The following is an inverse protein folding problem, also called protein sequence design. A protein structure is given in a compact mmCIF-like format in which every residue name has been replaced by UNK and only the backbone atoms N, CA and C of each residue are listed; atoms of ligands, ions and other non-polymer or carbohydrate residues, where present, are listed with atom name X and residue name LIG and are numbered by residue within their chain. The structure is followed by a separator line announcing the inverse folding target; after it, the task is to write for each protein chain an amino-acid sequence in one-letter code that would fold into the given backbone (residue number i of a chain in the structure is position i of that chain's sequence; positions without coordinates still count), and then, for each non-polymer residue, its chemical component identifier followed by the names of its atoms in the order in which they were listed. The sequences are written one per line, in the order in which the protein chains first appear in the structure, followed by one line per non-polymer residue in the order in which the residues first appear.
data_IF_898258727828
#
_entry.id   IF_898258727828
#
_cell.length_a   1.000
_cell.length_b   1.000
_cell.length_c   1.000
_cell.angle_alpha   90.00
_cell.angle_beta   90.00
_cell.angle_gamma   90.00
#
_symmetry.space_group_name_H-M   'P 1'
#
loop_
_entity.id
_entity.type
_entity.pdbx_description
1 polymer ?
#
# COMPACT_ATOMS: atom_id res chain seq x y z
N UNK A 1 -20.45 15.43 10.08
CA UNK A 1 -19.08 14.99 10.89
C UNK A 1 -17.74 16.06 10.64
N UNK A 2 -17.52 16.82 9.36
CA UNK A 2 -16.76 17.48 9.44
C UNK A 2 -16.23 18.79 10.67
N UNK A 3 -17.34 19.09 11.34
CA UNK A 3 -17.08 20.31 12.08
C UNK A 3 -17.11 19.44 13.52
N UNK A 4 -17.33 18.25 13.62
CA UNK A 4 -16.87 17.75 14.58
C UNK A 4 -15.66 16.68 14.66
N UNK A 5 -14.97 16.56 13.71
CA UNK A 5 -14.08 15.77 13.32
C UNK A 5 -13.08 16.80 13.52
N UNK A 6 -13.05 18.32 13.07
CA UNK A 6 -11.58 19.04 12.05
C UNK A 6 -11.93 19.94 13.37
N UNK A 7 -12.99 20.51 14.13
CA UNK A 7 -13.07 21.63 14.78
C UNK A 7 -13.20 21.33 16.32
N UNK A 8 -14.31 20.32 16.55
CA UNK A 8 -15.21 19.75 17.88
C UNK A 8 -14.26 19.12 18.60
N UNK A 9 -13.64 17.99 18.19
CA UNK A 9 -12.49 16.75 18.71
C UNK A 9 -11.33 17.06 18.37
N UNK A 10 -10.13 16.38 19.09
CA UNK A 10 -8.98 15.74 18.96
C UNK A 10 -9.39 14.64 17.96
N UNK A 11 -8.88 14.49 16.63
CA UNK A 11 -9.03 13.41 15.97
C UNK A 11 -7.95 12.55 16.12
N UNK A 12 -7.68 11.34 16.74
CA UNK A 12 -5.91 10.69 16.93
C UNK A 12 -6.48 9.44 15.87
N UNK A 13 -6.83 9.96 15.10
CA UNK A 13 -6.90 8.26 13.45
C UNK A 13 -5.96 9.07 13.00
N UNK A 14 -4.44 8.20 12.66
CA UNK A 14 -3.61 8.89 11.82
C UNK A 14 -4.25 8.30 10.30
N UNK A 15 -5.01 8.09 10.14
CA UNK A 15 -5.28 7.48 8.57
C UNK A 15 -6.28 8.85 7.99
N UNK A 16 -6.99 9.75 9.16
CA UNK A 16 -7.56 11.01 8.99
C UNK A 16 -6.75 12.03 8.17
N UNK A 17 -7.53 12.87 7.37
CA UNK A 17 -6.29 13.92 7.01
C UNK A 17 -7.30 14.45 6.05
N UNK A 18 -6.82 16.01 6.27
CA UNK A 18 -7.67 16.93 5.40
C UNK A 18 -6.87 17.50 4.09
N UNK A 19 -7.99 16.88 3.15
CA UNK A 19 -7.80 16.98 1.83
C UNK A 19 -7.86 18.79 1.31
N UNK A 20 -6.62 19.08 0.54
CA UNK A 20 -6.45 20.10 -0.10
C UNK A 20 -7.94 20.39 -1.08
N UNK A 21 -8.84 22.11 -0.27
CA UNK A 21 -10.03 22.20 -0.54
C UNK A 21 -9.87 22.89 -2.36
N UNK A 22 -9.06 22.73 -2.91
CA UNK A 22 -9.24 22.76 -4.77
C UNK A 22 -9.19 21.32 -5.31
N UNK A 23 -8.96 20.35 -4.67
CA UNK A 23 -8.56 19.06 -4.85
C UNK A 23 -9.99 18.31 -4.23
N UNK A 24 -10.72 18.92 -2.99
CA UNK A 24 -11.96 18.45 -2.70
C UNK A 24 -12.71 18.71 -4.00
N UNK A 25 -12.84 19.99 -4.25
CA UNK A 25 -13.90 20.66 -5.29
C UNK A 25 -13.91 19.93 -6.52
N UNK A 26 -12.55 19.08 -6.75
CA UNK A 26 -13.04 18.14 -8.28
C UNK A 26 -13.54 16.67 -7.65
N UNK A 27 -13.47 16.37 -7.07
CA UNK A 27 -14.75 15.14 -6.38
C UNK A 27 -16.09 15.40 -7.27
N UNK A 28 -16.41 16.16 -7.05
CA UNK A 28 -17.77 17.01 -6.73
C UNK A 28 -18.14 18.04 -8.24
N UNK A 29 -17.28 17.57 -9.51
CA UNK A 29 -17.33 18.60 -10.68
C UNK A 29 -17.25 17.90 -11.75
N UNK A 30 -18.14 16.31 -11.48
CA UNK A 30 -18.45 15.38 -12.44
C UNK A 30 -17.83 14.45 -13.24
N UNK A 31 -16.28 15.25 -12.74
CA UNK A 31 -15.17 14.09 -13.59
C UNK A 31 -15.46 12.28 -12.97
N UNK A 32 -16.06 12.26 -12.63
CA UNK A 32 -16.12 10.73 -11.53
C UNK A 32 -17.18 10.09 -12.57
N UNK A 33 -17.90 11.25 -13.54
CA UNK A 33 -19.28 10.31 -13.75
C UNK A 33 -19.10 9.88 -15.03
N UNK A 34 -17.62 9.82 -15.67
CA UNK A 34 -17.74 9.00 -17.12
C UNK A 34 -16.82 7.94 -17.05
N UNK A 35 -16.90 7.01 -17.69
CA UNK A 35 -15.97 6.23 -18.11
C UNK A 35 -14.39 6.42 -18.76
N UNK A 36 -13.81 5.83 -18.09
CA UNK A 36 -12.21 6.05 -18.35
C UNK A 36 -11.83 4.81 -18.88
N UNK A 37 -11.55 3.26 -19.35
CA UNK A 37 -11.89 2.13 -19.93
C UNK A 37 -9.90 2.60 -21.08
N UNK A 38 -9.49 1.26 -20.41
CA UNK A 38 -7.96 1.96 -21.22
C UNK A 38 -6.60 2.64 -20.77
N UNK A 39 -5.80 3.17 -21.86
CA UNK A 39 -4.64 3.45 -21.02
C UNK A 39 -4.40 4.87 -22.05
N UNK A 40 -3.80 5.97 -21.34
CA UNK A 40 -3.48 7.07 -21.98
C UNK A 40 -3.47 7.09 -23.63
N UNK A 41 -3.56 7.75 -24.48
CA UNK A 41 -3.61 7.46 -25.63
C UNK A 41 -4.33 6.03 -26.15
N UNK A 42 -4.72 4.93 -25.79
CA UNK A 42 -5.65 3.94 -25.65
C UNK A 42 -7.16 3.47 -25.41
N UNK A 43 -7.83 4.92 -25.42
CA UNK A 43 -8.79 4.99 -24.74
C UNK A 43 -10.03 4.31 -25.54
N UNK A 44 -11.20 3.68 -25.26
CA UNK A 44 -12.03 3.29 -25.50
C UNK A 44 -13.21 4.47 -26.03
N UNK A 45 -13.47 5.47 -25.38
CA UNK A 45 -14.42 6.04 -25.67
C UNK A 45 -13.34 7.56 -26.09
N UNK A 46 -14.29 8.35 -27.12
CA UNK A 46 -13.79 9.47 -27.38
C UNK A 46 -14.05 10.48 -26.16
N UNK A 47 -13.40 11.71 -26.27
CA UNK A 47 -13.46 12.90 -25.48
C UNK A 47 -13.10 12.56 -24.36
N UNK A 48 -11.81 11.82 -23.96
CA UNK A 48 -11.01 11.69 -22.53
C UNK A 48 -9.86 12.00 -22.85
N UNK A 49 -9.58 13.25 -23.67
CA UNK A 49 -8.16 13.59 -23.85
C UNK A 49 -7.58 14.56 -22.20
N UNK A 50 -8.24 15.43 -21.56
CA UNK A 50 -8.06 15.81 -20.65
C UNK A 50 -8.15 15.15 -19.29
N UNK A 51 -8.63 13.69 -19.11
CA UNK A 51 -8.22 12.67 -18.36
C UNK A 51 -7.02 12.01 -18.60
N UNK A 52 -6.88 11.91 -19.95
CA UNK A 52 -5.23 11.11 -20.05
C UNK A 52 -4.50 11.93 -19.63
N UNK A 53 -4.46 13.21 -19.70
CA UNK A 53 -3.30 14.09 -19.21
C UNK A 53 -3.52 13.79 -17.47
N UNK A 54 -4.47 14.25 -17.43
CA UNK A 54 -4.60 13.66 -16.13
C UNK A 54 -3.86 12.88 -15.29
N UNK A 55 -4.09 11.71 -15.90
CA UNK A 55 -3.49 10.34 -15.51
C UNK A 55 -1.91 10.33 -15.62
N UNK A 56 -1.21 10.59 -16.98
CA UNK A 56 -0.33 11.13 -17.00
C UNK A 56 0.56 11.62 -16.28
N UNK A 57 0.04 12.94 -16.05
CA UNK A 57 0.80 13.96 -14.91
C UNK A 57 0.88 13.49 -13.67
N UNK A 58 -0.27 13.17 -13.23
CA UNK A 58 -0.51 12.27 -11.80
C UNK A 58 0.26 11.25 -11.21
N UNK A 59 0.45 10.56 -12.20
CA UNK A 59 1.26 9.41 -12.19
C UNK A 59 3.36 9.79 -12.46
N UNK A 60 3.87 10.87 -12.92
CA UNK A 60 4.59 11.43 -13.25
C UNK A 60 4.82 12.26 -11.89
N UNK A 61 3.92 12.79 -11.23
CA UNK A 61 4.47 13.64 -10.00
C UNK A 61 4.44 12.53 -8.78
N UNK A 62 3.43 11.25 -8.52
CA UNK A 62 3.76 10.16 -7.97
C UNK A 62 5.21 9.37 -8.06
N UNK A 63 5.90 9.54 -9.47
CA UNK A 63 6.61 8.78 -9.57
C UNK A 63 8.06 9.38 -9.22
N UNK A 64 8.04 11.14 -9.04
CA UNK A 64 8.96 11.90 -8.74
C UNK A 64 8.95 11.89 -7.30
N UNK A 65 8.02 12.09 -6.68
CA UNK A 65 7.88 12.11 -4.93
C UNK A 65 8.62 10.96 -4.24
N UNK A 66 8.28 9.28 -4.91
CA UNK A 66 8.98 8.38 -4.78
C UNK A 66 9.97 7.96 -4.80
N UNK A 67 10.76 8.61 -5.99
CA UNK A 67 11.57 8.73 -6.43
C UNK A 67 11.65 7.04 -7.20
N UNK A 68 10.32 6.71 -7.54
CA UNK A 68 10.55 5.51 -8.42
C UNK A 68 10.79 5.74 -9.89
N UNK A 69 10.74 4.51 -11.12
CA UNK A 69 10.75 4.62 -11.96
C UNK A 69 9.10 4.70 -12.78
N UNK A 70 8.14 4.13 -11.81
CA UNK A 70 6.49 4.09 -12.12
C UNK A 70 6.07 4.03 -11.20
N UNK A 71 4.72 4.56 -11.33
CA UNK A 71 3.39 4.40 -10.76
C UNK A 71 2.68 4.04 -10.91
N UNK A 72 1.58 3.15 -10.06
CA UNK A 72 0.17 2.93 -10.69
C UNK A 72 -0.81 4.20 -10.00
N UNK A 73 -1.54 4.79 -10.44
CA UNK A 73 -2.44 6.13 -9.77
C UNK A 73 -3.82 5.49 -9.22
N UNK A 74 -4.38 4.18 -9.88
CA UNK A 74 -5.31 3.85 -10.23
C UNK A 74 -6.41 2.81 -9.17
N UNK A 75 -5.26 2.82 -8.46
CA UNK A 75 -5.24 1.77 -7.33
C UNK A 75 -6.38 2.19 -6.12
N UNK A 76 -7.51 1.68 -6.07
CA UNK A 76 -8.37 2.68 -5.12
C UNK A 76 -8.13 2.47 -3.72
N UNK A 77 -7.27 1.40 -2.53
CA UNK A 77 -7.01 1.27 -1.96
C UNK A 77 -6.17 0.80 -1.61
N UNK A 78 -4.98 0.82 -0.25
CA UNK A 78 -3.79 0.35 0.43
C UNK A 78 -3.82 -1.23 0.33
N UNK A 79 -5.32 -2.04 0.96
CA UNK A 79 -5.73 -3.19 0.50
C UNK A 79 -5.31 -3.98 -0.77
N UNK A 80 -6.34 -2.74 -2.23
CA UNK A 80 -6.04 -3.45 -3.20
C UNK A 80 -4.37 -3.43 -3.98
N UNK A 81 -3.69 -2.12 -3.04
CA UNK A 81 -2.24 -2.24 -3.81
C UNK A 81 -1.65 -3.39 -3.34
N UNK A 82 -1.57 -3.48 -2.35
CA UNK A 82 -1.46 -4.96 -1.25
C UNK A 82 -1.61 -6.14 -2.12
N UNK A 83 -2.71 -6.39 -2.47
CA UNK A 83 -3.05 -7.50 -2.98
C UNK A 83 -2.34 -7.68 -4.60
N UNK A 84 -2.61 -6.12 -5.08
CA UNK A 84 -1.71 -6.26 -6.89
C UNK A 84 -0.37 -6.95 -6.60
N UNK A 85 0.23 -6.27 -5.47
CA UNK A 85 1.91 -6.44 -5.05
C UNK A 85 2.13 -7.92 -4.88
N UNK A 86 1.03 -8.58 -4.44
CA UNK A 86 0.54 -9.95 -4.13
C UNK A 86 0.68 -10.66 -5.14
N UNK A 87 -0.13 -10.48 -6.05
CA UNK A 87 -0.49 -11.40 -7.47
C UNK A 87 0.83 -10.46 -8.55
N UNK A 88 1.40 -9.28 -8.21
CA UNK A 88 2.40 -9.51 -9.26
C UNK A 88 4.28 -10.49 -9.07
N UNK A 89 3.83 -11.10 -7.62
CA UNK A 89 5.53 -11.32 -7.13
C UNK A 89 5.27 -12.50 -6.80
N UNK A 90 3.75 -13.21 -6.43
CA UNK A 90 3.69 -14.72 -6.06
C UNK A 90 2.54 -15.42 -6.72
N UNK A 91 2.17 -16.54 -6.68
CA UNK A 91 1.20 -17.39 -6.83
C UNK A 91 0.65 -18.39 -5.25
N UNK A 92 -0.50 -18.34 -5.87
CA UNK A 92 -0.80 -18.88 -4.51
C UNK A 92 -0.63 -20.25 -4.43
N UNK A 93 -0.38 -20.91 -2.75
CA UNK A 93 0.76 -21.21 -2.47
C UNK A 93 2.03 -21.04 -1.77
N UNK A 94 2.31 -19.88 -2.67
CA UNK A 94 3.86 -19.51 -2.09
C UNK A 94 3.27 -18.98 -0.72
N UNK A 95 5.10 -19.46 0.00
CA UNK A 95 4.96 -18.44 1.32
C UNK A 95 5.56 -17.00 1.29
N UNK A 96 5.14 -15.93 2.08
CA UNK A 96 5.40 -14.57 2.63
C UNK A 96 5.71 -14.37 4.34
N UNK A 97 6.89 -13.88 4.35
CA UNK A 97 7.29 -13.40 5.64
C UNK A 97 6.46 -11.94 5.94
N UNK A 98 5.83 -12.05 7.05
CA UNK A 98 4.69 -10.46 7.26
C UNK A 98 5.06 -9.95 8.58
N UNK A 99 4.91 -8.66 8.95
CA UNK A 99 5.30 -8.43 9.97
C UNK A 99 3.88 -8.42 11.26
N UNK A 100 4.36 -9.40 12.45
CA UNK A 100 2.74 -9.67 13.41
C UNK A 100 2.37 -8.29 13.68
N UNK A 101 1.01 -8.48 13.87
CA UNK A 101 -0.31 -7.68 14.33
C UNK A 101 0.13 -6.96 15.55
N UNK A 102 1.42 -7.59 16.50
CA UNK A 102 1.65 -7.39 17.80
C UNK A 102 2.82 -6.31 17.89
N UNK A 103 3.30 -6.06 16.34
CA UNK A 103 4.19 -4.28 16.43
C UNK A 103 3.35 -3.78 14.98
N UNK A 104 2.27 -4.09 14.74
CA UNK A 104 1.37 -2.99 13.90
C UNK A 104 1.01 -3.80 12.56
N UNK A 105 1.85 -5.03 12.26
CA UNK A 105 1.43 -5.90 11.09
C UNK A 105 -0.42 -5.57 10.17
N UNK A 106 -0.71 -5.07 9.70
CA UNK A 106 -1.65 -4.82 8.54
C UNK A 106 -1.93 -6.25 8.55
N UNK A 107 -3.67 -5.99 8.53
CA UNK A 107 -4.17 -7.41 8.25
C UNK A 107 -4.59 -7.97 6.82
N UNK A 108 -3.82 -7.09 5.82
CA UNK A 108 -4.15 -7.51 4.39
C UNK A 108 -2.65 -8.33 4.55
N UNK A 109 -1.66 -8.41 5.02
CA UNK A 109 -0.80 -9.17 4.92
C UNK A 109 -0.99 -10.91 5.90
N UNK A 110 -2.03 -10.64 6.38
CA UNK A 110 -2.69 -12.01 7.54
C UNK A 110 -3.50 -12.78 6.86
N UNK A 111 -3.82 -14.01 7.27
CA UNK A 111 -4.58 -14.92 6.52
C UNK A 111 -6.01 -14.02 6.37
N UNK A 112 -6.79 -13.09 7.44
CA UNK A 112 -8.27 -12.51 7.28
C UNK A 112 -8.36 -11.73 6.35
N UNK A 113 -7.16 -11.13 5.44
CA UNK A 113 -6.55 -10.17 4.96
C UNK A 113 -6.19 -10.51 3.33
N UNK A 114 -6.17 -9.78 1.96
CA UNK A 114 -5.88 -10.29 1.00
C UNK A 114 -4.69 -11.15 0.51
N UNK A 115 -3.77 -11.38 1.88
CA UNK A 115 -2.53 -12.03 1.67
C UNK A 115 -2.89 -13.81 1.73
N UNK A 116 -4.01 -14.30 2.55
CA UNK A 116 -4.67 -15.36 2.79
C UNK A 116 -6.08 -15.27 1.96
N UNK A 117 -6.82 -14.44 1.23
CA UNK A 117 -7.38 -14.42 0.28
C UNK A 117 -7.02 -15.09 -0.81
N UNK A 118 -5.90 -14.54 -1.31
CA UNK A 118 -4.98 -14.98 -2.26
C UNK A 118 -4.69 -16.33 -2.56
N UNK A 119 -4.29 -17.18 -0.88
CA UNK A 119 -3.62 -18.45 -1.48
C UNK A 119 -2.60 -18.60 -0.64
N UNK A 120 -2.25 -17.14 -0.15
CA UNK A 120 -0.18 -17.09 0.48
C UNK A 120 -0.02 -17.76 1.48
N UNK A 121 0.61 -18.85 2.13
CA UNK A 121 1.23 -19.24 3.34
C UNK A 121 1.89 -18.16 3.81
N UNK A 122 1.43 -17.95 4.98
CA UNK A 122 2.09 -16.52 5.70
C UNK A 122 2.41 -17.20 7.35
N UNK A 123 4.31 -16.41 6.94
CA UNK A 123 4.81 -16.99 8.42
C UNK A 123 5.11 -15.37 8.95
N UNK A 124 4.89 -15.41 10.66
CA UNK A 124 5.03 -13.78 11.25
C UNK A 124 6.16 -14.27 11.06
N UNK A 125 6.99 -12.67 10.94
CA UNK A 125 8.25 -12.33 11.16
C UNK A 125 8.70 -12.47 12.33
N UNK A 126 9.93 -12.45 12.64
CA UNK A 126 10.07 -12.34 13.93
C UNK A 126 10.40 -10.99 14.44
N UNK A 127 10.30 -9.99 15.90
CA UNK A 127 10.12 -8.91 15.76
C UNK A 127 11.55 -8.71 17.30
N UNK A 128 11.77 -8.02 17.33
CA UNK A 128 12.84 -7.00 17.80
C UNK A 128 11.52 -6.10 18.99
N UNK A 129 11.39 -6.50 20.28
CA UNK A 129 10.72 -6.11 21.22
C UNK A 129 10.82 -4.51 21.56
N UNK A 130 12.10 -4.19 21.71
CA UNK A 130 12.48 -3.21 21.95
C UNK A 130 12.03 -2.16 20.79
N UNK A 131 12.16 -2.07 19.53
CA UNK A 131 12.28 -1.27 18.76
C UNK A 131 10.89 -1.45 17.70
N UNK A 132 10.20 -2.50 17.53
CA UNK A 132 8.89 -2.48 18.04
C UNK A 132 8.93 -2.55 16.21
N UNK A 133 9.82 -3.73 15.42
CA UNK A 133 10.17 -3.88 14.54
C UNK A 133 10.62 -5.24 13.66
N UNK A 134 10.75 -5.86 13.12
CA UNK A 134 11.36 -6.90 12.58
C UNK A 134 12.96 -7.26 13.18
N UNK A 135 13.08 -8.37 13.65
CA UNK A 135 14.70 -8.70 14.38
C UNK A 135 15.08 -9.41 13.04
N UNK A 136 15.96 -8.53 13.00
CA UNK A 136 16.96 -8.76 11.59
C UNK A 136 18.08 -10.29 11.25
N UNK A 137 18.26 -10.49 12.67
CA UNK A 137 19.39 -11.93 12.22
C UNK A 137 18.32 -13.15 12.23
N UNK A 138 16.93 -13.30 13.37
CA UNK A 138 16.35 -13.72 13.45
C UNK A 138 15.44 -14.07 12.09
N UNK A 139 15.24 -12.75 11.01
CA UNK A 139 14.87 -12.74 10.14
C UNK A 139 15.29 -13.58 8.99
N UNK A 140 16.75 -13.54 8.95
CA UNK A 140 17.35 -14.15 8.16
C UNK A 140 17.47 -15.28 7.98
N UNK A 141 17.93 -16.29 9.24
CA UNK A 141 17.81 -17.36 9.90
C UNK A 141 16.43 -17.79 9.11
N UNK A 142 15.16 -17.30 9.83
CA UNK A 142 13.74 -17.71 9.43
C UNK A 142 13.53 -17.74 7.36
N UNK A 143 14.31 -16.62 7.11
CA UNK A 143 14.34 -16.49 5.43
C UNK A 143 14.95 -17.59 5.00
N UNK A 144 16.37 -17.93 5.39
CA UNK A 144 17.13 -19.17 4.64
C UNK A 144 16.38 -20.74 4.69
N UNK A 145 15.42 -20.86 6.32
CA UNK A 145 15.14 -21.98 6.45
C UNK A 145 13.99 -21.84 5.41
N UNK A 146 13.13 -20.97 5.34
CA UNK A 146 11.47 -21.26 4.95
C UNK A 146 11.40 -20.88 3.17
N UNK A 147 12.14 -20.19 2.78
CA UNK A 147 12.47 -19.60 1.84
C UNK A 147 11.60 -18.90 1.00
N UNK A 148 10.76 -17.68 1.64
CA UNK A 148 9.76 -17.39 0.93
C UNK A 148 9.94 -16.73 -0.25
N UNK A 149 8.91 -16.41 -0.70
CA UNK A 149 8.59 -15.89 -2.65
C UNK A 149 8.85 -14.07 -2.05
N UNK A 150 8.47 -13.69 -0.77
CA UNK A 150 8.13 -12.21 -0.45
C UNK A 150 8.41 -12.34 0.83
N UNK A 151 8.75 -11.10 1.54
CA UNK A 151 9.05 -10.60 3.00
C UNK A 151 8.70 -9.63 2.42
N UNK A 152 7.57 -8.75 3.20
CA UNK A 152 6.88 -7.55 3.50
C UNK A 152 7.56 -6.74 4.92
N UNK A 153 7.08 -5.72 5.28
CA UNK A 153 7.45 -4.49 6.05
C UNK A 153 6.63 -3.76 5.85
N UNK A 154 6.27 -2.94 7.74
CA UNK A 154 5.39 -1.75 7.69
C UNK A 154 4.25 -2.34 8.52
N UNK A 155 3.10 -1.36 8.41
CA UNK A 155 2.13 -1.75 9.26
C UNK A 155 1.49 -0.42 9.63
N UNK A 156 0.03 -0.49 10.18
CA UNK A 156 -0.91 0.75 10.86
C UNK A 156 -0.23 1.94 11.71
N UNK A 157 0.88 1.30 12.84
CA UNK A 157 1.35 1.76 13.54
C UNK A 157 3.32 1.34 13.64
N UNK A 158 3.54 2.10 13.25
CA UNK A 158 5.08 2.12 12.73
C UNK A 158 5.71 3.60 13.70
N UNK A 159 6.40 2.83 14.63
CA UNK A 159 6.84 3.75 16.25
C UNK A 159 8.33 3.93 15.72
N UNK A 160 8.99 3.23 15.28
CA UNK A 160 10.08 3.23 14.95
C UNK A 160 10.45 2.49 13.28
N UNK A 161 11.33 3.10 12.32
CA UNK A 161 11.80 2.80 11.51
C UNK A 161 12.26 1.32 11.04
N UNK A 162 11.47 1.01 9.73
CA UNK A 162 11.67 -0.50 9.55
C UNK A 162 12.85 -0.62 9.16
N UNK A 163 13.62 -1.75 9.45
CA UNK A 163 14.66 -1.71 8.43
C UNK A 163 14.96 -2.06 7.31
N UNK A 164 14.48 -1.34 6.23
CA UNK A 164 14.25 -1.82 4.98
C UNK A 164 15.49 -2.26 4.47
N UNK A 165 17.07 -1.44 4.63
CA UNK A 165 18.11 -1.75 3.45
C UNK A 165 18.41 -3.24 4.12
N UNK A 166 18.73 -3.42 5.78
CA UNK A 166 18.70 -4.35 5.83
C UNK A 166 18.23 -6.12 5.58
N UNK A 167 17.35 -5.32 5.57
CA UNK A 167 16.29 -6.57 4.80
C UNK A 167 16.05 -7.09 3.58
N UNK A 168 16.59 -6.05 2.58
CA UNK A 168 16.79 -6.04 1.31
C UNK A 168 18.42 -6.73 1.17
N UNK A 169 18.97 -6.93 1.95
CA UNK A 169 20.22 -7.51 1.88
C UNK A 169 20.23 -9.43 2.29
N UNK A 170 18.68 -9.75 2.71
CA UNK A 170 18.57 -10.96 2.93
C UNK A 170 18.42 -11.80 2.07
#
# INVERSE_FOLDING_TARGET
NKKIHEKDCFNLNPATNVMNPRAEAFLSCGIGSRPSLGYPGDKYEMGLEAIEEIEVLASSLVAEIFCSKFAEIRVPSGAMANLFSFMAVCKSGDTIIGPPASIGGHVTHHNPGCAGLFGLNIIEAPIDKDYYTVDIDQLRELALKERPKLITLGGSLNLFQHPVSAVSSI
#
